data_IF_086362036557
#
_entry.id   IF_086362036557
#
_cell.length_a   1.000
_cell.length_b   1.000
_cell.length_c   1.000
_cell.angle_alpha   90.00
_cell.angle_beta   90.00
_cell.angle_gamma   90.00
#
_symmetry.space_group_name_H-M   'P 1'
#
loop_
_entity.id
_entity.type
_entity.pdbx_description
1 polymer ?
#
# COMPACT_ATOMS: atom_id res chain seq x y z
N UNK A 1 2.32 -2.77 23.56
CA UNK A 1 1.58 -1.90 22.05
C UNK A 1 2.38 -2.42 21.07
N UNK A 2 1.96 -3.07 20.11
CA UNK A 2 2.71 -2.93 18.45
C UNK A 2 1.86 -2.12 17.42
N UNK A 3 2.80 -1.48 17.25
CA UNK A 3 2.59 0.01 16.75
C UNK A 3 1.72 -0.81 15.07
N UNK A 4 0.66 0.17 14.77
CA UNK A 4 0.31 -0.38 13.17
C UNK A 4 1.68 -0.66 12.08
N UNK A 5 1.18 -1.73 11.32
CA UNK A 5 2.58 -1.91 10.62
C UNK A 5 2.88 -0.57 9.95
N UNK A 6 4.24 0.12 9.10
CA UNK A 6 4.33 1.35 8.30
C UNK A 6 3.84 1.02 7.88
N UNK A 7 3.58 -0.14 6.33
CA UNK A 7 2.68 -0.60 5.09
C UNK A 7 1.74 -0.40 5.60
N UNK A 8 1.22 0.24 6.55
CA UNK A 8 -0.32 0.32 6.34
C UNK A 8 -0.56 2.09 7.02
N UNK A 9 0.10 2.44 7.25
CA UNK A 9 0.17 4.08 7.74
C UNK A 9 0.49 4.99 6.31
N UNK A 10 -0.52 6.27 6.67
CA UNK A 10 -0.53 7.29 5.62
C UNK A 10 0.96 8.21 5.55
N UNK A 11 2.05 8.09 4.50
CA UNK A 11 3.02 8.56 4.39
C UNK A 11 3.41 9.58 4.07
N UNK A 12 3.64 10.87 4.72
CA UNK A 12 3.62 12.12 4.61
C UNK A 12 4.96 13.02 3.82
N UNK A 13 5.60 12.92 2.96
CA UNK A 13 7.03 13.39 2.36
C UNK A 13 7.44 14.48 2.26
N UNK A 14 7.89 15.20 3.02
CA UNK A 14 8.87 16.45 2.75
C UNK A 14 9.59 16.81 1.68
N UNK A 15 9.43 17.45 0.81
CA UNK A 15 10.15 18.11 -0.07
C UNK A 15 10.53 19.40 -0.30
N UNK A 16 11.70 19.51 -1.26
CA UNK A 16 12.42 21.03 -1.25
C UNK A 16 13.73 21.12 -1.79
N UNK A 17 14.19 22.24 -1.56
CA UNK A 17 16.06 22.01 -2.43
C UNK A 17 16.47 21.97 -0.35
N UNK A 18 17.88 21.46 -1.19
CA UNK A 18 18.67 21.46 0.07
C UNK A 18 18.77 22.79 1.27
N UNK A 19 18.97 22.75 2.37
CA UNK A 19 19.17 23.97 3.63
C UNK A 19 17.62 24.09 3.48
N UNK A 20 16.44 23.99 2.84
CA UNK A 20 15.10 25.13 3.05
C UNK A 20 14.47 24.12 4.60
N UNK A 21 15.59 23.62 5.34
CA UNK A 21 15.04 23.35 6.51
C UNK A 21 14.01 21.96 7.09
N UNK A 22 13.63 21.14 5.77
CA UNK A 22 13.02 19.82 5.76
C UNK A 22 12.83 19.19 7.01
N UNK A 23 14.55 18.94 7.18
CA UNK A 23 14.38 17.69 8.65
C UNK A 23 14.20 18.47 10.09
N UNK A 24 15.01 19.56 9.92
CA UNK A 24 14.12 20.47 11.31
C UNK A 24 12.50 21.09 11.15
N UNK A 25 12.06 21.22 10.14
CA UNK A 25 10.52 21.05 10.21
C UNK A 25 9.44 19.52 10.30
N UNK A 26 10.09 18.47 9.79
CA UNK A 26 9.96 17.32 10.66
C UNK A 26 10.43 17.20 12.38
N UNK A 27 11.29 17.45 12.76
CA UNK A 27 11.77 17.31 13.86
C UNK A 27 10.72 18.02 14.95
N UNK A 28 10.66 19.54 14.48
CA UNK A 28 9.77 20.21 14.88
C UNK A 28 8.14 19.70 14.83
N UNK A 29 7.70 19.01 13.70
CA UNK A 29 6.58 18.51 13.51
C UNK A 29 6.13 17.47 14.61
N UNK A 30 7.06 16.73 15.08
CA UNK A 30 7.15 15.05 15.82
C UNK A 30 7.44 15.81 17.32
N UNK A 31 8.63 16.87 17.62
CA UNK A 31 8.60 17.27 19.17
C UNK A 31 7.82 17.85 19.92
N UNK A 32 6.39 18.04 19.23
CA UNK A 32 5.38 18.34 20.53
C UNK A 32 4.45 18.01 21.04
N UNK A 33 4.93 17.34 22.66
CA UNK A 33 4.42 16.96 23.40
C UNK A 33 3.78 15.84 23.60
N UNK A 34 3.31 14.96 22.63
CA UNK A 34 2.39 13.87 22.00
C UNK A 34 2.69 12.94 21.37
N UNK A 35 3.74 12.90 20.66
CA UNK A 35 3.93 11.66 19.52
C UNK A 35 5.16 11.08 19.72
N UNK A 36 5.22 9.51 19.75
CA UNK A 36 6.49 9.16 19.68
C UNK A 36 7.10 8.94 18.92
N UNK A 37 8.37 9.27 18.40
CA UNK A 37 8.66 9.34 17.39
C UNK A 37 9.94 7.62 17.56
N UNK A 38 9.43 6.57 16.55
CA UNK A 38 10.56 5.95 15.96
C UNK A 38 10.98 5.82 14.88
N UNK A 39 13.13 5.81 14.91
CA UNK A 39 13.60 6.04 13.53
C UNK A 39 13.73 5.33 13.12
N UNK A 40 13.91 4.57 12.00
CA UNK A 40 14.90 3.66 11.27
C UNK A 40 15.68 4.70 10.60
N UNK A 41 17.22 3.94 10.04
CA UNK A 41 18.14 4.72 9.80
C UNK A 41 18.17 4.55 8.29
N UNK A 42 17.86 5.03 7.41
CA UNK A 42 18.32 4.88 5.75
C UNK A 42 19.65 4.36 5.98
N UNK A 43 20.58 4.42 4.41
CA UNK A 43 22.00 4.96 4.69
C UNK A 43 21.70 5.79 4.63
N UNK A 44 23.76 6.75 4.25
CA UNK A 44 23.87 8.50 4.30
C UNK A 44 23.10 8.50 2.98
N UNK A 45 22.30 7.89 2.36
CA UNK A 45 22.00 8.19 1.05
C UNK A 45 20.60 8.45 0.66
N UNK A 46 19.68 7.53 1.54
CA UNK A 46 18.32 7.46 1.68
C UNK A 46 17.35 8.36 2.24
N UNK A 47 16.38 8.52 1.91
CA UNK A 47 15.38 9.08 2.91
C UNK A 47 15.23 8.32 3.86
N UNK A 48 15.19 9.13 5.39
CA UNK A 48 14.83 8.78 6.66
C UNK A 48 13.04 8.94 6.51
N UNK A 49 12.90 7.52 7.52
CA UNK A 49 11.58 7.24 8.15
C UNK A 49 11.26 7.44 9.27
N UNK A 50 10.13 8.57 9.75
CA UNK A 50 10.15 8.40 11.10
C UNK A 50 8.54 8.25 11.43
N UNK A 51 8.30 7.36 12.19
CA UNK A 51 6.88 7.03 12.56
C UNK A 51 6.78 7.97 13.57
N UNK A 52 5.72 8.61 13.55
CA UNK A 52 4.76 9.47 14.24
C UNK A 52 3.00 9.21 14.64
N UNK A 53 2.28 9.81 15.43
CA UNK A 53 0.89 9.94 16.12
C UNK A 53 0.85 11.45 15.60
N UNK A 54 -0.18 11.55 14.58
CA UNK A 54 -0.33 13.33 14.24
C UNK A 54 -1.90 13.14 14.82
N UNK A 55 -2.36 13.77 16.02
CA UNK A 55 -3.76 14.06 16.38
C UNK A 55 -4.42 14.98 15.25
N UNK A 56 -5.68 14.72 14.92
CA UNK A 56 -6.71 13.52 15.81
C UNK A 56 -6.56 12.25 14.41
N UNK A 57 -5.59 12.31 13.17
CA UNK A 57 -5.35 11.54 12.45
C UNK A 57 -5.32 9.96 12.59
N UNK A 58 -4.23 10.17 13.86
CA UNK A 58 -3.70 8.61 13.85
C UNK A 58 -2.11 8.67 13.97
N UNK A 59 -2.01 7.42 13.51
CA UNK A 59 -0.20 6.76 13.45
C UNK A 59 0.01 7.31 11.81
N UNK A 60 0.97 7.90 11.50
CA UNK A 60 1.79 8.51 10.29
C UNK A 60 3.11 7.87 9.73
N UNK A 61 3.41 7.86 8.68
CA UNK A 61 5.11 8.14 8.66
C UNK A 61 5.65 9.38 7.81
N UNK A 62 6.35 10.07 8.47
CA UNK A 62 7.16 10.90 7.65
C UNK A 62 8.36 10.63 7.06
N UNK A 63 8.39 11.09 5.83
CA UNK A 63 9.84 10.53 4.82
C UNK A 63 10.64 12.41 4.86
N UNK A 64 11.50 11.87 5.13
CA UNK A 64 12.39 13.19 4.69
C UNK A 64 13.76 12.83 3.72
N UNK A 65 13.67 13.90 2.62
CA UNK A 65 14.09 13.65 1.46
C UNK A 65 15.75 14.55 1.50
N UNK A 66 16.16 15.00 2.78
CA UNK A 66 17.48 15.20 3.01
C UNK A 66 18.24 14.62 1.86
N UNK A 67 18.43 13.43 2.44
CA UNK A 67 19.56 12.41 1.64
C UNK A 67 19.12 12.48 -0.20
N UNK A 68 17.89 12.65 -0.52
CA UNK A 68 17.90 12.92 -2.21
C UNK A 68 18.42 14.12 -2.33
N UNK A 69 18.29 15.08 -1.66
CA UNK A 69 19.10 16.46 -1.83
C UNK A 69 20.38 16.41 -2.17
N UNK A 70 21.28 15.66 -0.84
CA UNK A 70 22.72 16.04 -0.78
C UNK A 70 23.91 15.21 -1.78
N UNK A 71 23.32 14.27 -2.85
CA UNK A 71 24.50 13.93 -3.38
C UNK A 71 24.64 14.95 -4.95
N UNK A 72 25.67 15.66 -4.99
CA UNK A 72 26.32 15.97 -6.40
C UNK A 72 26.37 14.99 -6.84
N UNK A 73 26.54 15.73 -8.32
CA UNK A 73 27.03 14.89 -9.68
C UNK A 73 26.25 14.27 -10.44
N UNK A 74 25.64 13.21 -9.34
CA UNK A 74 24.82 12.15 -9.82
C UNK A 74 23.09 12.44 -10.56
N UNK A 75 22.96 13.32 -11.21
CA UNK A 75 21.56 13.87 -10.83
C UNK A 75 20.59 12.24 -11.76
N UNK A 76 20.67 11.50 -12.07
CA UNK A 76 20.03 10.61 -12.76
C UNK A 76 19.90 9.73 -11.26
N UNK A 77 20.51 9.57 -10.26
CA UNK A 77 20.19 8.90 -8.84
C UNK A 77 19.41 9.78 -8.17
N UNK A 78 19.31 11.19 -8.23
CA UNK A 78 18.57 11.82 -7.03
C UNK A 78 17.20 11.58 -8.29
N UNK A 79 16.93 11.54 -9.38
CA UNK A 79 15.94 11.89 -10.07
C UNK A 79 15.24 10.63 -10.00
N UNK A 80 15.62 9.31 -9.21
CA UNK A 80 15.03 7.70 -9.10
C UNK A 80 15.01 7.79 -7.79
N UNK A 81 15.79 8.37 -6.62
CA UNK A 81 15.09 8.35 -5.53
C UNK A 81 14.14 9.35 -5.19
N UNK A 82 14.02 10.04 -6.02
CA UNK A 82 12.51 11.11 -5.74
C UNK A 82 11.28 10.55 -6.48
N UNK A 83 11.65 9.64 -7.40
CA UNK A 83 10.50 9.02 -7.90
C UNK A 83 10.29 7.95 -6.96
N UNK A 84 11.54 7.18 -6.29
CA UNK A 84 10.77 6.22 -5.49
C UNK A 84 10.33 6.64 -3.94
N UNK A 85 9.82 7.90 -3.95
CA UNK A 85 10.00 8.79 -2.90
C UNK A 85 8.32 9.06 -3.07
N UNK A 86 8.16 9.62 -4.28
CA UNK A 86 6.78 10.13 -5.20
C UNK A 86 5.58 8.29 -4.85
N UNK A 87 6.11 7.87 -5.44
CA UNK A 87 5.77 6.74 -5.65
C UNK A 87 4.97 5.78 -4.22
N UNK A 88 5.13 6.29 -3.00
CA UNK A 88 4.55 5.75 -1.75
C UNK A 88 4.33 7.14 -0.77
N UNK A 89 4.01 7.85 -1.35
CA UNK A 89 3.83 8.88 -0.49
C UNK A 89 1.86 9.44 -0.70
N UNK A 90 1.34 9.80 -0.19
CA UNK A 90 -0.05 9.98 0.22
C UNK A 90 -0.44 11.48 0.01
N UNK A 91 0.33 12.08 0.90
CA UNK A 91 0.42 13.52 0.90
C UNK A 91 1.91 14.26 0.97
N UNK A 92 2.17 15.45 0.25
CA UNK A 92 3.63 15.63 0.02
C UNK A 92 3.54 17.56 0.41
N UNK A 93 4.56 17.98 1.44
CA UNK A 93 4.99 18.68 1.63
C UNK A 93 5.81 19.20 1.01
N UNK A 94 5.78 20.49 0.13
CA UNK A 94 6.57 21.15 -0.63
C UNK A 94 7.38 22.62 -0.17
N UNK A 95 8.45 22.26 0.70
CA UNK A 95 9.03 23.39 1.39
C UNK A 95 10.29 24.08 0.86
N UNK A 96 9.61 26.09 0.55
CA UNK A 96 10.48 26.71 -0.05
C UNK A 96 11.22 27.96 1.46
N UNK A 97 12.30 28.06 0.73
CA UNK A 97 12.57 29.61 1.57
C UNK A 97 12.96 30.64 0.99
N UNK A 98 12.32 31.84 1.74
CA UNK A 98 12.11 33.06 1.04
C UNK A 98 13.40 33.81 0.79
N UNK A 99 14.92 33.18 1.07
CA UNK A 99 15.77 33.78 0.29
C UNK A 99 16.11 33.34 -0.99
N UNK A 100 15.62 31.85 -0.98
CA UNK A 100 15.66 31.64 -2.52
C UNK A 100 13.96 31.72 -3.95
N UNK A 101 13.03 31.55 -2.89
CA UNK A 101 11.76 31.71 -3.64
C UNK A 101 10.97 30.34 -4.34
N UNK A 102 10.32 30.35 -5.08
CA UNK A 102 9.68 29.15 -6.19
C UNK A 102 10.44 29.81 -7.32
N UNK A 103 10.84 28.52 -8.03
CA UNK A 103 11.08 28.44 -9.48
C UNK A 103 11.37 27.32 -10.36
N UNK A 104 11.54 26.96 -11.38
CA UNK A 104 11.50 25.64 -12.04
C UNK A 104 11.89 24.46 -11.72
N UNK A 105 12.74 24.34 -10.48
CA UNK A 105 13.08 23.44 -9.57
C UNK A 105 11.65 22.93 -8.52
N UNK A 106 11.11 23.86 -7.75
CA UNK A 106 9.59 23.68 -7.20
C UNK A 106 8.56 23.42 -8.26
N UNK A 107 8.45 23.81 -8.99
CA UNK A 107 7.36 23.98 -10.54
C UNK A 107 7.56 22.26 -10.70
N UNK A 108 8.74 21.78 -11.42
CA UNK A 108 9.19 20.18 -11.89
C UNK A 108 8.42 19.34 -11.00
N UNK A 109 8.91 19.40 -9.94
CA UNK A 109 8.58 18.44 -8.66
C UNK A 109 7.16 18.84 -7.90
N UNK A 110 6.44 19.84 -8.10
CA UNK A 110 4.86 19.73 -8.12
C UNK A 110 4.54 19.45 -8.86
N UNK A 111 4.26 19.77 -10.53
CA UNK A 111 4.13 18.63 -11.47
C UNK A 111 4.07 17.30 -11.57
N UNK A 112 5.31 17.07 -11.15
CA UNK A 112 5.68 15.00 -11.35
C UNK A 112 4.85 14.77 -9.86
N UNK A 113 4.55 15.41 -8.60
CA UNK A 113 3.19 15.45 -7.61
C UNK A 113 2.33 15.21 -8.22
N UNK A 114 1.74 15.88 -8.42
CA UNK A 114 0.17 16.55 -9.09
C UNK A 114 0.13 14.92 -10.08
N UNK A 115 0.96 14.47 -11.78
CA UNK A 115 1.31 13.56 -12.08
C UNK A 115 0.75 12.43 -11.27
N UNK A 116 1.20 11.89 -10.33
CA UNK A 116 0.68 11.08 -9.51
C UNK A 116 -0.43 11.36 -8.44
N UNK A 117 -1.22 11.86 -8.68
CA UNK A 117 -2.07 12.74 -7.35
C UNK A 117 -2.17 12.77 -6.34
N UNK A 118 -0.95 13.40 -5.77
CA UNK A 118 -0.48 13.48 -4.57
C UNK A 118 -0.91 14.75 -4.41
N UNK A 119 -1.49 14.70 -3.44
CA UNK A 119 -2.40 16.24 -2.41
C UNK A 119 -0.93 16.73 -2.03
N UNK A 120 -0.88 18.34 -2.17
CA UNK A 120 0.86 19.18 -1.99
C UNK A 120 0.10 20.08 -0.84
N UNK A 121 0.71 20.96 0.20
CA UNK A 121 0.55 21.20 1.19
C UNK A 121 2.39 22.33 0.79
N UNK A 122 1.73 23.53 0.66
CA UNK A 122 3.37 24.68 -0.03
C UNK A 122 3.61 25.46 1.29
N UNK A 123 5.16 25.08 1.91
CA UNK A 123 5.43 25.92 2.73
C UNK A 123 6.46 26.79 2.66
N UNK A 124 6.22 27.96 3.32
CA UNK A 124 7.65 29.08 3.35
C UNK A 124 8.14 28.90 4.74
N UNK A 125 9.34 28.07 4.71
CA UNK A 125 9.96 28.14 6.27
C UNK A 125 11.04 29.17 6.29
N UNK A 126 11.48 29.42 7.60
CA UNK A 126 12.39 30.10 8.21
C UNK A 126 12.11 31.99 7.79
N UNK A 127 10.33 31.61 8.31
CA UNK A 127 10.02 33.08 8.43
C UNK A 127 10.61 33.94 9.67
N UNK A 128 11.10 33.42 10.40
CA UNK A 128 11.68 34.14 11.67
C UNK A 128 13.34 35.20 10.71
N UNK A 129 14.00 34.56 9.96
CA UNK A 129 14.99 35.29 9.54
C UNK A 129 14.54 36.42 8.40
N UNK A 130 13.18 36.85 8.44
CA UNK A 130 12.99 38.24 7.31
C UNK A 130 11.46 38.55 8.20
N UNK A 131 11.88 40.31 8.21
CA UNK A 131 10.65 40.68 8.52
C UNK A 131 9.31 40.67 8.16
N UNK A 132 9.25 39.84 7.19
CA UNK A 132 8.11 39.25 6.55
C UNK A 132 8.09 39.44 4.88
N UNK A 133 7.29 37.99 4.76
CA UNK A 133 7.51 37.56 3.26
C UNK A 133 7.30 38.27 2.61
N UNK A 134 8.05 38.82 1.51
CA UNK A 134 7.59 39.71 0.51
C UNK A 134 6.31 39.13 -0.53
N UNK A 135 5.51 40.18 -1.10
CA UNK A 135 4.26 39.65 -1.61
C UNK A 135 4.17 38.75 -3.29
N UNK A 136 5.58 39.88 -3.61
CA UNK A 136 6.34 39.37 -5.29
C UNK A 136 6.30 37.24 -5.18
N UNK A 137 6.48 36.69 -3.75
CA UNK A 137 6.93 35.71 -3.21
C UNK A 137 5.53 34.57 -3.04
N UNK A 138 4.99 35.36 -2.65
CA UNK A 138 3.27 34.89 -2.26
C UNK A 138 2.83 35.01 -3.61
N UNK A 139 2.60 35.58 -4.44
CA UNK A 139 2.09 35.27 -6.16
C UNK A 139 2.93 34.93 -7.20
N UNK A 140 4.24 34.74 -6.78
CA UNK A 140 4.82 33.74 -7.33
C UNK A 140 4.33 31.99 -7.03
N UNK A 141 4.27 32.02 -5.37
CA UNK A 141 3.83 30.37 -5.35
C UNK A 141 2.40 29.99 -5.62
N UNK A 142 1.26 31.38 -5.50
CA UNK A 142 0.47 31.34 -5.63
C UNK A 142 -0.09 31.10 -7.42
N UNK A 143 0.85 31.64 -8.52
CA UNK A 143 0.53 31.84 -10.26
C UNK A 143 1.30 30.32 -10.66
N UNK A 144 1.93 29.51 -9.46
CA UNK A 144 3.31 28.46 -9.72
C UNK A 144 2.31 27.03 -9.80
N UNK A 145 1.03 27.49 -8.48
CA UNK A 145 0.58 26.22 -7.52
C UNK A 145 -0.73 26.10 -7.82
N UNK A 146 -1.45 27.29 -7.78
CA UNK A 146 -2.82 28.12 -7.72
C UNK A 146 -3.19 27.60 -6.07
N UNK A 147 -2.20 27.57 -5.24
CA UNK A 147 -2.09 27.33 -3.56
C UNK A 147 -1.69 28.73 -2.56
N UNK A 148 -2.17 28.95 -1.97
CA UNK A 148 -1.97 29.84 -0.82
C UNK A 148 -0.83 29.55 0.02
N UNK A 149 0.23 29.22 0.58
CA UNK A 149 1.43 28.98 1.27
C UNK A 149 0.73 28.95 2.76
N UNK A 150 1.23 27.92 3.41
CA UNK A 150 1.38 27.81 5.13
C UNK A 150 3.07 28.71 5.34
N UNK A 151 2.96 29.51 6.36
CA UNK A 151 4.52 30.30 6.70
C UNK A 151 4.48 29.87 7.91
N UNK A 152 5.82 29.34 8.29
CA UNK A 152 6.38 28.56 9.01
C UNK A 152 7.72 29.12 9.92
N UNK A 153 8.12 28.70 10.70
CA UNK A 153 9.32 28.82 11.51
C UNK A 153 9.66 27.95 11.67
N UNK A 154 10.51 26.72 11.74
CA UNK A 154 10.96 25.28 12.02
C UNK A 154 11.76 25.48 13.59
N UNK A 155 12.44 26.79 13.11
CA UNK A 155 12.96 27.03 15.04
C UNK A 155 12.28 27.68 15.77
N UNK A 156 11.47 28.29 15.75
CA UNK A 156 10.48 28.76 16.14
C UNK A 156 9.35 28.32 16.98
N UNK A 157 8.90 27.38 15.90
CA UNK A 157 7.62 26.58 16.23
C UNK A 157 6.42 27.29 15.57
N UNK A 158 6.66 28.62 15.32
CA UNK A 158 5.76 29.42 14.53
C UNK A 158 5.06 28.58 13.31
N UNK A 159 3.97 29.18 13.38
CA UNK A 159 3.30 28.56 11.94
C UNK A 159 2.90 26.99 12.31
N UNK A 160 3.81 26.27 13.06
CA UNK A 160 3.47 24.61 13.15
C UNK A 160 2.22 24.21 13.28
N UNK A 161 1.37 24.58 14.40
CA UNK A 161 -0.03 24.25 14.63
C UNK A 161 -0.35 24.24 13.42
N UNK A 162 -1.20 25.66 12.39
CA UNK A 162 -1.75 25.51 11.58
C UNK A 162 -1.48 24.77 10.80
N UNK A 163 0.02 24.20 10.29
CA UNK A 163 0.77 23.54 9.22
C UNK A 163 0.09 21.93 10.08
N UNK A 164 -0.30 21.42 10.91
CA UNK A 164 -0.83 20.05 11.51
C UNK A 164 -2.24 20.18 11.41
N UNK A 165 -3.01 21.56 11.55
CA UNK A 165 -4.38 21.26 11.08
C UNK A 165 -4.33 21.27 9.93
N UNK A 166 -3.66 21.69 9.16
CA UNK A 166 -3.63 21.32 7.15
C UNK A 166 -3.65 19.70 6.96
N UNK A 167 -2.36 19.45 7.77
CA UNK A 167 -1.82 18.14 7.35
C UNK A 167 -2.79 17.45 7.95
N UNK A 168 -3.49 17.67 8.90
CA UNK A 168 -4.61 16.30 9.16
C UNK A 168 -5.72 16.45 8.31
N UNK A 169 -5.73 17.67 7.53
CA UNK A 169 -7.40 17.58 6.74
C UNK A 169 -6.94 17.24 5.40
N UNK A 170 -5.79 16.84 4.97
CA UNK A 170 -5.20 16.83 3.41
C UNK A 170 -4.88 15.61 3.67
N UNK A 171 -4.63 15.13 4.34
CA UNK A 171 -4.01 13.66 3.87
C UNK A 171 -5.51 12.75 3.92
N UNK A 172 -5.23 11.86 2.71
CA UNK A 172 -6.72 11.01 2.29
C UNK A 172 -7.11 10.27 3.52
N UNK A 173 -8.30 10.60 4.13
CA UNK A 173 -8.67 10.01 5.14
C UNK A 173 -9.08 8.35 5.07
N UNK A 174 -9.50 7.95 5.96
CA UNK A 174 -9.71 6.42 5.90
C UNK A 174 -11.27 5.95 5.25
N UNK A 175 -12.00 6.94 4.78
CA UNK A 175 -13.17 6.93 4.21
C UNK A 175 -12.41 6.99 2.55
N UNK A 176 -11.64 7.11 2.47
CA UNK A 176 -10.49 6.70 0.99
C UNK A 176 -10.01 5.32 0.90
N UNK A 177 -9.50 5.09 2.18
CA UNK A 177 -9.36 3.69 2.53
C UNK A 177 -9.89 2.32 1.90
N UNK A 178 -9.94 1.57 1.49
CA UNK A 178 -11.13 0.23 1.59
C UNK A 178 -11.00 -0.75 2.86
N UNK A 179 -12.03 -0.62 2.86
CA UNK A 179 -12.26 -1.69 4.19
C UNK A 179 -11.24 -3.38 3.67
N UNK A 180 -11.03 -3.82 4.85
CA UNK A 180 -10.47 -5.11 4.68
C UNK A 180 -11.27 -5.94 4.19
N UNK A 181 -12.58 -6.08 5.00
CA UNK A 181 -13.74 -6.74 5.38
C UNK A 181 -15.66 -5.95 5.58
N UNK A 182 -14.94 -4.76 6.46
CA UNK A 182 -16.10 -4.26 7.44
C UNK A 182 -17.24 -3.64 6.30
N UNK A 183 -16.98 -3.51 5.29
CA UNK A 183 -17.83 -2.99 3.89
C UNK A 183 -18.54 -4.66 3.05
N UNK A 184 -18.51 -5.89 3.56
CA UNK A 184 -18.78 -7.06 3.54
C UNK A 184 -19.98 -7.42 4.52
N UNK A 185 -20.30 -6.44 5.23
CA UNK A 185 -20.74 -7.22 6.66
C UNK A 185 -21.62 -6.13 7.17
N UNK A 186 -22.94 -6.57 7.91
CA UNK A 186 -23.43 -5.59 8.71
C UNK A 186 -23.37 -5.49 10.15
N UNK A 187 -23.83 -4.40 10.70
CA UNK A 187 -23.66 -4.73 12.43
C UNK A 187 -24.18 -6.08 12.93
N UNK A 188 -23.61 -6.69 13.63
CA UNK A 188 -23.85 -7.84 14.60
C UNK A 188 -24.13 -8.93 13.81
N UNK A 189 -23.16 -8.89 12.15
CA UNK A 189 -23.03 -10.30 11.42
C UNK A 189 -21.78 -11.01 12.03
N UNK A 190 -21.88 -11.91 11.86
CA UNK A 190 -20.88 -13.49 12.74
C UNK A 190 -19.94 -13.67 11.85
N UNK A 191 -18.34 -13.04 11.63
CA UNK A 191 -18.20 -13.98 10.40
C UNK A 191 -16.92 -14.51 11.61
N UNK A 192 -16.55 -16.23 10.91
CA UNK A 192 -15.92 -17.07 10.78
C UNK A 192 -14.04 -16.79 10.25
N UNK A 193 -12.70 -16.70 11.03
CA UNK A 193 -11.79 -16.59 10.46
C UNK A 193 -11.20 -17.81 10.96
N UNK A 194 -10.94 -18.80 9.93
CA UNK A 194 -10.12 -19.96 9.54
C UNK A 194 -8.58 -19.73 9.69
N UNK A 195 -7.86 -19.96 11.01
CA UNK A 195 -6.45 -19.47 10.75
C UNK A 195 -6.21 -20.83 11.28
N UNK A 196 -5.49 -21.36 10.39
CA UNK A 196 -4.55 -23.34 10.47
C UNK A 196 -3.18 -22.42 11.51
N UNK A 197 -2.68 -23.14 12.17
CA UNK A 197 -1.18 -23.24 12.83
C UNK A 197 -0.21 -23.09 11.99
N UNK A 198 0.00 -21.57 11.52
CA UNK A 198 1.65 -20.97 10.95
C UNK A 198 2.54 -21.52 11.40
N UNK A 199 3.50 -22.46 10.18
CA UNK A 199 4.48 -22.61 10.97
C UNK A 199 5.40 -21.29 10.85
N UNK A 200 5.24 -20.07 10.09
CA UNK A 200 5.91 -18.56 10.00
C UNK A 200 5.87 -18.08 11.29
N UNK A 201 4.83 -18.36 11.77
CA UNK A 201 4.13 -17.26 12.98
C UNK A 201 4.87 -17.41 14.16
N UNK A 202 5.20 -16.42 14.95
CA UNK A 202 5.96 -17.16 16.50
C UNK A 202 4.96 -17.43 17.36
N UNK A 203 5.47 -18.34 17.93
CA UNK A 203 4.47 -19.15 18.90
C UNK A 203 3.73 -18.36 19.81
N UNK A 204 2.37 -18.30 20.00
CA UNK A 204 2.04 -17.66 20.43
C UNK A 204 1.12 -16.18 19.83
N UNK A 205 1.02 -16.03 18.71
CA UNK A 205 1.01 -15.19 17.65
C UNK A 205 -0.19 -15.30 16.35
N UNK A 206 -0.81 -14.58 16.19
CA UNK A 206 -2.18 -14.54 14.68
C UNK A 206 -0.95 -13.59 14.17
N UNK A 207 -0.76 -14.12 12.46
CA UNK A 207 -0.50 -13.34 11.15
C UNK A 207 -1.01 -11.78 11.61
N UNK A 208 -0.51 -11.02 11.18
CA UNK A 208 -0.94 -9.47 11.08
C UNK A 208 -2.12 -9.50 10.24
N UNK A 209 -2.46 -10.72 8.84
CA UNK A 209 -3.60 -9.83 8.18
C UNK A 209 -5.05 -11.04 9.21
N UNK A 210 -4.83 -11.92 10.15
CA UNK A 210 -5.68 -12.01 10.41
C UNK A 210 -6.07 -11.27 11.26
N UNK A 211 -4.72 -10.73 12.44
CA UNK A 211 -5.29 -9.64 13.42
C UNK A 211 -5.90 -8.53 13.01
N UNK A 212 -5.81 -8.08 11.60
CA UNK A 212 -5.85 -7.01 10.95
C UNK A 212 -7.67 -7.32 10.29
N UNK A 213 -7.89 -8.00 9.72
CA UNK A 213 -9.65 -8.41 9.63
C UNK A 213 -10.34 -8.87 10.67
N UNK A 214 -9.61 -9.17 12.10
CA UNK A 214 -10.61 -9.20 12.98
C UNK A 214 -10.78 -7.97 13.76
N UNK A 215 -9.39 -7.26 13.70
CA UNK A 215 -9.86 -5.54 14.04
C UNK A 215 -10.98 -5.19 13.16
N UNK A 216 -10.78 -4.92 12.10
CA UNK A 216 -11.47 -4.35 11.09
C UNK A 216 -13.37 -4.85 11.17
N UNK A 217 -13.76 -6.38 11.46
CA UNK A 217 -14.82 -6.60 11.66
C UNK A 217 -15.20 -5.76 13.10
N UNK A 218 -14.63 -5.63 14.14
CA UNK A 218 -14.63 -5.29 15.49
C UNK A 218 -15.39 -3.74 14.73
N UNK A 219 -14.53 -3.20 14.34
CA UNK A 219 -14.86 -1.70 13.85
C UNK A 219 -15.86 -1.10 13.28
N UNK A 220 -15.97 -2.21 12.93
CA UNK A 220 -18.08 -2.35 12.28
C UNK A 220 -18.47 -2.76 12.79
N UNK A 221 -18.65 -3.21 14.17
CA UNK A 221 -19.99 -3.62 14.85
C UNK A 221 -19.75 -5.13 14.38
N UNK A 222 -19.34 -6.20 14.01
CA UNK A 222 -19.10 -7.74 13.86
C UNK A 222 -18.88 -8.10 14.32
N UNK A 223 -19.41 -9.24 14.70
CA UNK A 223 -18.91 -10.25 15.89
C UNK A 223 -17.83 -11.43 15.11
N UNK A 224 -16.16 -11.65 15.56
CA UNK A 224 -15.21 -12.27 14.61
C UNK A 224 -14.98 -13.58 15.77
N UNK A 225 -15.25 -15.09 14.96
CA UNK A 225 -15.07 -16.52 15.59
C UNK A 225 -14.04 -17.09 15.13
N UNK A 226 -12.67 -16.86 15.58
CA UNK A 226 -12.07 -17.54 15.08
C UNK A 226 -11.49 -19.29 15.47
N UNK A 227 -11.24 -19.75 14.02
CA UNK A 227 -11.33 -21.30 14.42
C UNK A 227 -9.78 -22.05 13.80
N UNK A 228 -9.62 -22.92 13.72
CA UNK A 228 -8.66 -24.10 13.19
C UNK A 228 -9.78 -24.47 12.32
N UNK A 229 -9.21 -24.87 11.21
CA UNK A 229 -9.83 -25.58 10.48
C UNK A 229 -10.27 -27.25 10.75
N UNK A 230 -9.78 -27.77 11.67
CA UNK A 230 -10.32 -28.75 12.66
C UNK A 230 -11.77 -28.36 13.10
N UNK A 231 -11.98 -27.27 13.98
CA UNK A 231 -12.76 -27.00 14.55
C UNK A 231 -13.81 -26.35 14.32
N UNK A 232 -13.88 -25.81 12.73
CA UNK A 232 -14.68 -25.53 11.80
C UNK A 232 -16.00 -25.82 11.81
N UNK A 233 -16.14 -27.13 10.93
CA UNK A 233 -17.53 -27.73 11.03
C UNK A 233 -18.54 -27.58 12.53
N UNK A 234 -18.00 -28.11 13.81
CA UNK A 234 -18.18 -27.52 14.85
C UNK A 234 -18.90 -26.65 15.32
N UNK A 235 -18.06 -25.41 15.08
CA UNK A 235 -18.56 -24.00 15.10
C UNK A 235 -19.50 -23.78 13.91
N UNK A 236 -19.66 -24.03 12.81
CA UNK A 236 -20.80 -23.70 11.95
C UNK A 236 -22.40 -25.02 12.79
N UNK A 237 -22.12 -25.63 13.52
CA UNK A 237 -22.73 -26.47 13.77
C UNK A 237 -23.41 -25.57 15.28
N UNK A 238 -22.46 -25.20 16.12
CA UNK A 238 -22.87 -24.41 17.27
C UNK A 238 -23.43 -23.07 16.84
N UNK A 239 -22.72 -22.25 15.94
CA UNK A 239 -23.82 -20.97 16.12
C UNK A 239 -25.10 -21.36 15.72
N UNK A 240 -26.08 -20.47 16.78
CA UNK A 240 -27.52 -20.08 16.76
C UNK A 240 -28.09 -19.88 15.17
N UNK A 241 -26.77 -19.14 14.29
CA UNK A 241 -27.29 -17.94 13.37
C UNK A 241 -26.07 -18.27 12.56
N UNK A 242 -26.38 -18.56 10.83
CA UNK A 242 -25.51 -18.68 10.06
C UNK A 242 -24.57 -17.33 10.02
N UNK A 243 -22.98 -17.32 9.81
CA UNK A 243 -22.37 -16.72 9.69
C UNK A 243 -22.56 -16.09 8.53
N UNK A 244 -22.43 -14.51 8.11
CA UNK A 244 -22.49 -14.20 6.87
C UNK A 244 -21.16 -14.17 6.17
N UNK A 245 -19.93 -14.55 6.59
CA UNK A 245 -18.84 -15.16 5.97
C UNK A 245 -17.85 -15.53 6.39
N UNK A 246 -17.35 -16.54 6.24
CA UNK A 246 -15.89 -17.26 6.23
C UNK A 246 -14.57 -16.94 5.59
N UNK A 247 -13.63 -16.74 6.21
CA UNK A 247 -12.62 -16.03 5.75
C UNK A 247 -11.34 -16.93 6.41
N UNK A 248 -10.87 -17.74 4.56
CA UNK A 248 -9.89 -18.77 5.35
C UNK A 248 -8.12 -18.46 4.70
N UNK A 249 -7.02 -18.99 5.41
CA UNK A 249 -5.74 -19.21 4.94
C UNK A 249 -6.27 -20.01 3.29
N UNK A 250 -5.54 -19.25 2.45
CA UNK A 250 -5.05 -20.29 0.98
C UNK A 250 -4.70 -21.45 1.14
N UNK A 251 -3.42 -21.92 2.36
CA UNK A 251 -2.92 -23.21 2.58
C UNK A 251 -4.20 -24.36 2.78
N UNK A 252 -5.58 -23.97 3.56
CA UNK A 252 -6.49 -24.72 3.86
C UNK A 252 -7.71 -24.04 3.25
N UNK A 253 -7.73 -23.60 2.03
CA UNK A 253 -8.90 -22.91 1.00
C UNK A 253 -9.87 -24.27 0.26
N UNK A 254 -9.06 -25.29 0.02
CA UNK A 254 -9.40 -26.77 -0.44
C UNK A 254 -10.30 -27.43 0.36
N UNK A 255 -10.27 -27.57 1.76
CA UNK A 255 -10.65 -28.05 2.59
C UNK A 255 -11.83 -27.18 3.21
N UNK A 256 -11.63 -26.21 3.17
CA UNK A 256 -12.60 -25.23 4.16
C UNK A 256 -13.72 -24.90 3.09
N UNK A 257 -13.17 -25.06 2.02
CA UNK A 257 -14.33 -24.99 0.49
C UNK A 257 -15.52 -25.62 0.73
N UNK A 258 -14.92 -27.12 1.27
CA UNK A 258 -16.17 -28.41 1.51
C UNK A 258 -16.68 -28.59 2.38
N UNK A 259 -16.38 -28.09 3.72
CA UNK A 259 -17.45 -27.69 4.90
C UNK A 259 -17.96 -26.49 4.99
N UNK A 260 -17.67 -25.09 4.10
CA UNK A 260 -18.52 -24.91 4.17
C UNK A 260 -19.79 -24.77 3.46
N UNK A 261 -21.27 -24.44 3.83
CA UNK A 261 -22.36 -24.53 2.54
C UNK A 261 -22.05 -23.23 1.27
N UNK A 262 -22.66 -23.73 0.37
CA UNK A 262 -22.73 -22.78 -0.70
C UNK A 262 -23.18 -21.40 -0.27
N UNK A 263 -24.31 -21.11 0.24
CA UNK A 263 -25.29 -20.30 0.87
C UNK A 263 -24.43 -19.48 1.97
N UNK A 264 -23.57 -19.82 2.21
CA UNK A 264 -22.24 -19.10 2.89
C UNK A 264 -21.28 -18.67 2.40
N UNK A 265 -21.06 -16.90 2.66
CA UNK A 265 -20.11 -16.55 2.10
C UNK A 265 -18.76 -17.05 2.14
N UNK A 266 -17.93 -17.44 1.17
CA UNK A 266 -16.24 -17.72 1.63
C UNK A 266 -15.73 -16.94 0.88
N UNK A 267 -14.40 -16.42 1.74
CA UNK A 267 -13.10 -15.92 0.28
C UNK A 267 -11.83 -16.09 1.58
N UNK A 268 -11.19 -15.97 1.02
CA UNK A 268 -9.49 -15.84 1.98
C UNK A 268 -9.18 -14.35 2.26
N UNK A 269 -8.14 -14.73 3.40
CA UNK A 269 -7.13 -12.98 3.40
C UNK A 269 -6.50 -12.74 2.23
N UNK A 270 -5.91 -13.60 1.50
CA UNK A 270 -5.33 -12.82 0.43
C UNK A 270 -5.97 -12.17 -0.27
N UNK A 271 -7.20 -12.45 -0.60
CA UNK A 271 -8.00 -11.55 -1.49
C UNK A 271 -8.57 -10.27 -1.17
N UNK A 272 -8.72 -10.59 0.31
CA UNK A 272 -9.14 -9.41 1.08
C UNK A 272 -8.02 -8.15 0.75
N UNK A 273 -6.94 -9.08 1.01
CA UNK A 273 -5.61 -7.91 1.70
C UNK A 273 -5.01 -7.51 -0.50
N UNK A 274 -5.73 -8.45 -1.43
CA UNK A 274 -5.16 -7.96 -2.68
C UNK A 274 -6.20 -6.56 -3.02
N UNK A 275 -7.63 -6.85 -2.23
CA UNK A 275 -8.57 -5.60 -2.34
C UNK A 275 -8.13 -4.41 -1.73
N UNK A 276 -8.19 -4.97 -0.45
CA UNK A 276 -7.75 -3.53 0.53
C UNK A 276 -5.79 -2.68 0.29
N UNK A 277 -5.29 -3.75 -0.38
CA UNK A 277 -3.94 -3.26 -1.01
C UNK A 277 -3.58 -2.69 -2.19
N UNK A 278 -4.25 -3.15 -2.80
CA UNK A 278 -4.39 -2.97 -4.48
C UNK A 278 -5.96 -2.25 -4.86
N UNK A 279 -5.88 -3.32 -6.21
CA UNK A 279 -6.85 -3.00 -7.24
C UNK A 279 -7.80 -3.82 -7.71
N UNK A 280 -8.61 -5.06 -7.06
CA UNK A 280 -9.23 -6.00 -7.36
C UNK A 280 -9.88 -6.28 -8.65
N UNK A 281 -9.96 -5.07 -9.63
CA UNK A 281 -10.46 -5.40 -10.43
C UNK A 281 -9.42 -5.01 -11.84
N UNK A 282 -8.23 -4.85 -11.57
CA UNK A 282 -7.27 -4.75 -12.07
C UNK A 282 -6.81 -6.03 -11.77
N UNK A 283 -6.52 -6.70 -11.11
CA UNK A 283 -6.00 -8.26 -10.84
C UNK A 283 -6.71 -9.08 -11.61
N UNK A 284 -7.96 -8.92 -11.52
CA UNK A 284 -8.89 -9.70 -12.45
C UNK A 284 -8.76 -9.67 -14.36
N UNK A 285 -8.47 -8.66 -14.93
CA UNK A 285 -7.50 -8.41 -16.19
C UNK A 285 -6.40 -9.08 -16.15
N UNK A 286 -5.47 -9.26 -15.16
CA UNK A 286 -4.45 -10.47 -14.58
C UNK A 286 -4.68 -12.09 -14.71
N UNK A 287 -6.02 -11.99 -14.06
CA UNK A 287 -6.22 -13.26 -14.18
C UNK A 287 -6.96 -13.92 -15.29
N UNK A 288 -7.55 -12.82 -16.37
CA UNK A 288 -8.03 -12.88 -17.33
C UNK A 288 -6.99 -13.27 -18.10
N UNK A 289 -5.92 -12.56 -18.77
CA UNK A 289 -4.61 -13.25 -19.30
C UNK A 289 -3.93 -14.73 -18.61
N UNK A 290 -4.00 -14.55 -17.38
CA UNK A 290 -3.44 -16.34 -16.87
C UNK A 290 -4.20 -17.13 -17.52
N UNK A 291 -5.21 -17.27 -17.79
CA UNK A 291 -5.76 -17.63 -18.16
C UNK A 291 -5.80 -18.66 -19.64
N UNK A 292 -5.47 -17.35 -20.58
CA UNK A 292 -5.08 -17.27 -21.73
C UNK A 292 -3.41 -17.47 -22.22
N UNK A 293 -2.95 -17.49 -21.26
CA UNK A 293 -1.62 -17.92 -21.75
C UNK A 293 -1.40 -19.14 -23.15
N UNK A 294 -0.04 -18.21 -23.65
CA UNK A 294 0.23 -19.06 -24.67
C UNK A 294 2.06 -19.66 -24.91
N UNK A 295 2.20 -20.40 -25.13
CA UNK A 295 3.10 -21.37 -25.46
C UNK A 295 4.32 -20.39 -26.26
N UNK A 296 5.33 -19.62 -25.04
CA UNK A 296 6.40 -18.58 -25.32
C UNK A 296 6.07 -17.40 -24.78
N UNK A 297 4.99 -17.39 -23.87
CA UNK A 297 4.36 -16.03 -23.11
C UNK A 297 5.39 -16.04 -21.92
N UNK A 298 6.34 -14.57 -21.55
CA UNK A 298 6.62 -14.33 -21.06
C UNK A 298 6.42 -14.00 -19.23
N UNK A 299 6.17 -14.26 -18.10
CA UNK A 299 5.98 -13.91 -16.86
C UNK A 299 7.04 -13.13 -16.02
N UNK A 300 6.55 -12.08 -15.56
CA UNK A 300 7.60 -11.40 -14.48
C UNK A 300 6.88 -11.87 -13.02
N UNK A 301 7.90 -12.30 -12.54
CA UNK A 301 7.37 -12.82 -10.79
C UNK A 301 8.05 -11.48 -10.01
N UNK A 302 7.25 -10.69 -9.05
CA UNK A 302 7.62 -9.42 -9.26
C UNK A 302 7.08 -9.68 -6.98
N UNK A 303 8.48 -9.48 -6.83
CA UNK A 303 8.60 -9.60 -5.44
C UNK A 303 8.52 -8.50 -4.04
N UNK A 304 7.79 -7.58 -3.34
CA UNK A 304 7.97 -6.78 -3.10
C UNK A 304 9.53 -6.61 -1.94
N UNK A 305 9.83 -7.17 -1.69
CA UNK A 305 11.07 -7.76 -0.69
C UNK A 305 12.29 -8.77 -0.91
N UNK A 306 13.59 -7.99 -0.43
CA UNK A 306 14.65 -9.02 -0.48
C UNK A 306 14.63 -9.53 0.82
N UNK A 307 13.67 -10.72 0.89
CA UNK A 307 14.02 -11.54 1.69
C UNK A 307 15.14 -12.80 1.50
N UNK A 308 15.57 -13.64 2.54
CA UNK A 308 16.18 -14.72 2.01
C UNK A 308 14.95 -15.89 1.54
N UNK A 309 15.11 -16.80 0.20
CA UNK A 309 13.92 -17.57 0.15
C UNK A 309 14.32 -19.26 0.19
N UNK A 310 13.08 -19.60 0.44
CA UNK A 310 13.12 -20.93 1.07
C UNK A 310 13.44 -22.19 -0.04
N UNK A 311 13.57 -23.14 -0.19
CA UNK A 311 13.53 -24.11 -1.26
C UNK A 311 12.09 -24.53 -1.85
N UNK A 312 11.27 -24.23 -0.91
CA UNK A 312 9.71 -24.28 -0.98
C UNK A 312 8.69 -23.16 -1.15
N UNK A 313 9.45 -22.15 -1.94
CA UNK A 313 9.02 -20.79 -2.28
C UNK A 313 8.18 -20.65 -3.20
N UNK A 314 6.84 -20.02 -2.56
CA UNK A 314 5.86 -20.14 -3.64
C UNK A 314 5.44 -18.90 -4.51
N UNK A 315 6.74 -18.16 -4.93
CA UNK A 315 6.74 -16.99 -5.95
C UNK A 315 7.61 -17.90 -7.20
N UNK A 316 9.10 -18.67 -6.60
CA UNK A 316 9.76 -19.26 -7.53
C UNK A 316 9.68 -20.14 -7.95
N UNK A 317 8.88 -21.76 -6.93
CA UNK A 317 8.41 -23.01 -6.93
C UNK A 317 7.18 -23.38 -7.26
N UNK A 318 6.73 -23.00 -6.31
CA UNK A 318 4.89 -23.46 -6.56
C UNK A 318 4.29 -22.81 -7.86
N UNK A 319 3.90 -21.32 -7.77
CA UNK A 319 3.41 -20.66 -8.61
C UNK A 319 3.71 -21.38 -10.13
N UNK A 320 5.24 -21.17 -10.71
CA UNK A 320 5.69 -21.74 -12.14
C UNK A 320 4.78 -22.94 -11.73
N UNK A 321 5.32 -24.26 -11.10
CA UNK A 321 4.58 -25.54 -11.50
C UNK A 321 3.23 -25.44 -11.76
N UNK A 322 2.65 -24.87 -10.54
CA UNK A 322 1.26 -24.84 -10.93
C UNK A 322 0.65 -24.31 -12.13
N UNK A 323 1.17 -22.59 -12.38
CA UNK A 323 1.02 -22.59 -14.16
C UNK A 323 1.37 -23.81 -15.05
N UNK A 324 2.43 -24.34 -15.30
CA UNK A 324 3.10 -24.90 -16.08
C UNK A 324 2.26 -26.43 -16.07
N UNK A 325 1.67 -26.60 -14.95
CA UNK A 325 0.81 -27.94 -14.89
C UNK A 325 -0.53 -27.73 -15.60
N UNK A 326 -1.32 -26.65 -15.32
CA UNK A 326 -2.37 -26.77 -15.14
C UNK A 326 -2.97 -25.63 -16.56
N UNK A 327 -1.89 -24.80 -16.74
CA UNK A 327 -2.43 -23.63 -18.04
C UNK A 327 -1.42 -24.07 -19.15
N UNK A 328 -0.34 -23.77 -19.43
CA UNK A 328 0.77 -24.06 -20.69
C UNK A 328 2.29 -24.22 -20.04
N UNK A 329 2.32 -25.05 -20.06
CA UNK A 329 3.86 -25.84 -19.76
C UNK A 329 4.93 -24.78 -20.34
N UNK A 330 4.87 -24.39 -21.72
CA UNK A 330 5.97 -23.45 -22.30
C UNK A 330 6.30 -22.44 -22.09
N UNK A 331 6.06 -21.71 -20.76
CA UNK A 331 6.21 -20.74 -20.33
C UNK A 331 7.08 -20.40 -19.99
N UNK A 332 7.66 -18.90 -20.21
CA UNK A 332 8.81 -18.24 -19.32
C UNK A 332 8.56 -17.18 -18.02
N UNK A 333 9.67 -17.56 -16.94
CA UNK A 333 9.13 -17.09 -16.22
C UNK A 333 10.96 -16.29 -15.70
N UNK A 334 10.91 -14.77 -15.71
CA UNK A 334 12.01 -14.29 -15.18
C UNK A 334 11.50 -13.65 -13.89
N UNK A 335 12.10 -13.24 -12.50
CA UNK A 335 12.45 -12.91 -10.89
C UNK A 335 12.75 -11.81 -11.24
N UNK A 336 12.42 -10.84 -10.02
CA UNK A 336 12.91 -9.30 -9.68
C UNK A 336 12.13 -9.63 -8.04
N UNK A 337 13.46 -8.88 -7.43
CA UNK A 337 12.97 -8.69 -6.06
C UNK A 337 13.26 -7.47 -5.55
N UNK A 338 12.62 -6.47 -4.81
CA UNK A 338 12.85 -5.28 -4.48
C UNK A 338 11.38 -4.59 -4.99
N UNK A 339 11.83 -3.27 -4.80
CA UNK A 339 10.92 -1.89 -4.87
C UNK A 339 9.82 -1.44 -5.99
N UNK A 340 11.14 -2.34 -7.39
CA UNK A 340 10.75 -1.71 -8.62
C UNK A 340 10.45 -2.71 -9.58
N UNK A 341 10.10 -2.59 -10.47
CA UNK A 341 9.80 -3.43 -11.66
C UNK A 341 11.10 -2.76 -12.52
N UNK A 342 11.08 -4.24 -13.55
CA UNK A 342 12.65 -3.79 -14.75
C UNK A 342 12.50 -2.79 -15.63
N UNK A 343 13.02 -1.80 -16.68
CA UNK A 343 13.19 -1.10 -17.43
C UNK A 343 12.19 -2.01 -18.25
N UNK A 344 12.50 -2.35 -19.01
CA UNK A 344 11.99 -3.40 -20.17
C UNK A 344 10.70 -4.15 -19.73
N UNK A 345 9.30 -3.75 -18.90
CA UNK A 345 8.53 -4.29 -18.50
C UNK A 345 7.39 -4.88 -19.64
N UNK A 346 7.80 -4.02 -20.49
CA UNK A 346 6.71 -4.37 -21.94
C UNK A 346 7.22 -5.16 -22.65
N UNK A 347 8.64 -6.65 -22.18
CA UNK A 347 8.85 -7.28 -22.78
C UNK A 347 7.52 -8.72 -22.28
N UNK A 348 7.19 -8.58 -21.03
CA UNK A 348 6.12 -9.31 -20.21
C UNK A 348 4.72 -9.42 -20.66
N UNK A 349 4.62 -10.47 -20.75
CA UNK A 349 3.15 -10.97 -21.06
C UNK A 349 1.95 -10.59 -20.00
N UNK A 350 2.48 -10.81 -18.87
CA UNK A 350 1.88 -11.15 -16.97
C UNK A 350 3.03 -10.60 -16.30
N UNK A 351 2.67 -9.81 -15.09
CA UNK A 351 2.80 -9.85 -13.70
C UNK A 351 2.34 -10.84 -12.83
N UNK A 352 3.31 -11.70 -12.36
CA UNK A 352 2.80 -12.25 -10.84
C UNK A 352 2.97 -10.98 -9.75
N UNK A 353 2.45 -10.18 -9.22
CA UNK A 353 2.97 -9.51 -7.84
C UNK A 353 2.31 -10.74 -6.61
N UNK A 354 4.09 -9.69 -5.83
CA UNK A 354 3.68 -10.57 -4.37
C UNK A 354 2.20 -9.92 -3.80
N UNK A 355 2.15 -10.39 -2.68
CA UNK A 355 0.86 -9.42 -1.23
C UNK A 355 1.46 -8.65 -1.22
N UNK A 356 3.08 -8.28 -1.39
CA UNK A 356 3.29 -6.34 -1.20
C UNK A 356 2.91 -5.94 0.40
N UNK A 357 2.96 -7.55 1.14
CA UNK A 357 3.32 -7.07 2.60
C UNK A 357 4.10 -6.08 3.82
N UNK A 358 4.84 -5.42 2.29
CA UNK A 358 6.49 -4.04 3.02
C UNK A 358 5.67 -2.87 2.22
N UNK A 359 4.58 -3.13 1.21
CA UNK A 359 3.95 -1.84 0.51
C UNK A 359 3.28 -1.29 1.73
N UNK A 360 2.92 0.10 1.24
CA UNK A 360 1.69 0.75 1.67
C UNK A 360 0.78 0.48 -0.01
N UNK A 361 -0.01 1.15 0.26
CA UNK A 361 -1.45 0.91 -0.65
C UNK A 361 -0.65 1.79 -1.85
N UNK A 362 -0.40 3.25 -1.67
CA UNK A 362 0.17 3.98 -2.40
C UNK A 362 1.20 3.28 -3.63
N UNK A 363 2.02 2.41 -2.92
CA UNK A 363 2.74 2.22 -3.58
C UNK A 363 2.87 0.76 -4.45
N UNK A 364 1.87 0.06 -3.50
CA UNK A 364 1.07 -1.07 -4.49
C UNK A 364 0.40 -0.18 -6.04
N UNK A 365 -0.63 0.75 -5.51
CA UNK A 365 -1.31 1.13 -6.80
C UNK A 365 -0.12 2.22 -7.67
N UNK A 366 0.79 2.31 -7.50
CA UNK A 366 2.00 3.12 -8.25
C UNK A 366 2.27 1.94 -9.00
N UNK A 367 2.31 0.68 -8.86
CA UNK A 367 3.13 -0.30 -9.54
C UNK A 367 2.32 -1.09 -10.31
N UNK A 368 0.50 -1.06 -10.19
CA UNK A 368 -0.38 -1.52 -10.97
C UNK A 368 -0.38 -0.19 -11.94
N UNK A 369 0.04 1.21 -11.52
CA UNK A 369 -0.39 2.06 -12.77
C UNK A 369 1.11 2.00 -13.77
N UNK A 370 2.07 1.61 -12.83
CA UNK A 370 3.13 1.46 -13.93
C UNK A 370 3.39 0.32 -14.94
N UNK A 371 2.46 -0.80 -14.10
CA UNK A 371 2.43 -2.01 -14.83
C UNK A 371 1.09 -1.60 -16.26
N UNK A 372 0.16 -1.29 -15.96
CA UNK A 372 -0.52 -0.95 -17.26
C UNK A 372 -0.34 -0.04 -17.91
N UNK A 373 0.53 0.85 -18.06
CA UNK A 373 0.94 1.87 -18.54
C UNK A 373 1.70 1.36 -19.56
N UNK A 374 2.85 0.17 -19.38
CA UNK A 374 3.01 -0.38 -19.92
C UNK A 374 2.37 -1.51 -20.78
N UNK A 375 1.44 -1.86 -20.66
CA UNK A 375 0.58 -2.69 -21.11
C UNK A 375 0.43 -3.86 -20.77
N UNK A 376 0.73 -4.04 -19.55
CA UNK A 376 1.02 -5.69 -19.29
C UNK A 376 0.38 -5.58 -17.93
N UNK A 377 -0.49 -6.92 -17.93
CA UNK A 377 -1.61 -6.97 -16.93
C UNK A 377 -1.07 -7.44 -15.77
N UNK A 378 -1.43 -7.10 -14.71
CA UNK A 378 -0.70 -7.14 -13.31
C UNK A 378 -1.95 -8.62 -12.17
N UNK A 379 -1.12 -9.74 -11.97
CA UNK A 379 -2.43 -10.91 -11.01
C UNK A 379 -1.63 -10.67 -9.71
N UNK A 380 -2.26 -10.94 -8.51
CA UNK A 380 -1.45 -10.74 -6.99
C UNK A 380 -1.87 -12.76 -7.05
N UNK A 381 -0.40 -12.96 -6.32
CA UNK A 381 -1.07 -14.46 -5.96
C UNK A 381 -1.55 -15.04 -5.31
N UNK A 382 -2.27 -14.81 -4.28
CA UNK A 382 -4.09 -15.04 -3.90
C UNK A 382 -5.02 -15.26 -4.77
N UNK A 383 -4.86 -14.52 -5.96
CA UNK A 383 -5.90 -14.35 -7.00
C UNK A 383 -5.78 -15.55 -7.68
N UNK A 384 -4.47 -15.57 -8.46
CA UNK A 384 -3.84 -16.46 -9.38
C UNK A 384 -3.74 -18.20 -8.69
N UNK A 385 -3.38 -18.13 -7.27
CA UNK A 385 -3.36 -19.36 -6.49
C UNK A 385 -5.13 -19.56 -6.69
N UNK A 386 -6.05 -18.49 -6.23
CA UNK A 386 -7.56 -19.16 -5.98
C UNK A 386 -7.86 -19.56 -7.48
N UNK A 387 -7.69 -19.11 -9.04
CA UNK A 387 -8.14 -19.17 -9.56
C UNK A 387 -7.36 -20.81 -10.09
N UNK A 388 -6.08 -21.10 -10.14
CA UNK A 388 -5.42 -22.60 -9.99
C UNK A 388 -6.40 -23.33 -9.07
N UNK A 389 -6.41 -23.00 -8.34
CA UNK A 389 -7.10 -23.99 -7.40
C UNK A 389 -8.62 -24.05 -7.34
N UNK A 390 -9.36 -23.28 -8.74
CA UNK A 390 -10.76 -23.36 -9.06
C UNK A 390 -11.99 -22.96 -8.22
N UNK A 391 -10.94 -21.83 -6.94
CA UNK A 391 -11.97 -21.34 -5.89
C UNK A 391 -12.07 -19.78 -6.46
N UNK A 392 -11.85 -19.56 -7.14
CA UNK A 392 -11.81 -17.98 -7.39
C UNK A 392 -13.07 -17.41 -7.54
N UNK A 393 -13.82 -18.03 -8.09
CA UNK A 393 -15.66 -17.91 -8.41
C UNK A 393 -16.36 -17.92 -7.26
N UNK A 394 -16.34 -19.00 -6.34
CA UNK A 394 -16.87 -18.99 -4.90
C UNK A 394 -16.39 -18.03 -3.93
N UNK A 395 -15.07 -17.81 -4.06
CA UNK A 395 -13.88 -17.05 -3.88
C UNK A 395 -14.47 -15.50 -4.18
N UNK A 396 -14.50 -14.83 -5.23
CA UNK A 396 -15.10 -13.32 -5.11
C UNK A 396 -16.45 -13.40 -5.35
N UNK A 397 -17.80 -14.22 -4.90
CA UNK A 397 -18.68 -13.84 -4.60
C UNK A 397 -19.21 -12.67 -4.09
N UNK A 398 -18.74 -12.43 -2.64
CA UNK A 398 -19.01 -11.58 -1.51
C UNK A 398 -18.64 -9.98 -2.20
N UNK A 399 -17.97 -9.86 -3.36
CA UNK A 399 -17.03 -8.44 -3.67
C UNK A 399 -18.32 -8.70 -4.74
N UNK A 400 -19.66 -8.14 -4.82
CA UNK A 400 -20.14 -7.73 -6.07
C UNK A 400 -20.27 -7.54 -7.97
N UNK A 401 -19.27 -6.79 -7.61
CA UNK A 401 -18.95 -5.93 -9.28
C UNK A 401 -17.62 -6.61 -9.44
N UNK A 402 -16.96 -7.07 -8.42
CA UNK A 402 -15.83 -7.70 -8.96
C UNK A 402 -16.12 -9.68 -9.71
N UNK A 403 -17.16 -10.17 -9.07
CA UNK A 403 -17.61 -10.98 -9.30
C UNK A 403 -17.98 -10.85 -10.83
N UNK A 404 -19.32 -10.06 -10.94
CA UNK A 404 -20.13 -10.03 -12.27
C UNK A 404 -18.80 -9.85 -13.43
N UNK A 405 -17.74 -8.89 -12.85
CA UNK A 405 -16.62 -8.32 -14.04
C UNK A 405 -15.94 -9.86 -14.12
N UNK A 406 -15.57 -10.74 -13.13
CA UNK A 406 -15.38 -12.09 -13.46
C UNK A 406 -15.85 -13.00 -14.24
N UNK A 407 -17.19 -12.79 -14.33
CA UNK A 407 -18.16 -13.64 -15.03
C UNK A 407 -18.10 -13.52 -16.29
N UNK A 408 -18.05 -12.15 -16.70
CA UNK A 408 -17.54 -11.55 -18.09
C UNK A 408 -16.68 -12.04 -18.91
N UNK A 409 -15.37 -11.82 -18.29
CA UNK A 409 -14.38 -12.64 -18.56
C UNK A 409 -14.40 -14.10 -19.16
N UNK A 410 -14.95 -14.79 -18.45
CA UNK A 410 -15.31 -16.56 -19.34
C UNK A 410 -16.45 -16.33 -19.98
N UNK A 411 -16.93 -15.57 -20.25
CA UNK A 411 -17.99 -15.26 -21.47
C UNK A 411 -17.03 -15.87 -23.05
#
# INVERSE_FOLDING_TARGET
>A
MQQTPRANRPHIAVFGRRNVGKSTLINTLTNQELALVSDVPGTTTDPVYKSMELLPLGPVVMIDTAGIDDVGSLGKLRIKKTREVIRRTDLAILVIDPFHGAGNYEKDLYNKLQDNNIPVVVVINKIDRVKGIKQDLLDKVKLLFGVTPIKVSAHSGTGIEELREVLVNRVPRDHEQPHIIGDLIDEGDTVILVTPIDSAAPKGRLILPQVQTLRDILDNHGMGLVVKETELEGALKTLREKPRLVVTDSQVFGLVSKIVPEDIYLTGFSILFARYKGDLMKYLEGVAKLENLRPGDKILIAEACTHRRQPDDIGTVKLPGWIRSRICNEVKFDLVSGREYPDNLEQYDLVLHCAGCMLNRKEVLSRLKEANTSGVPVVNYGMAIAYLHGILDRALKPFGEAYQTWKGYRK
#
